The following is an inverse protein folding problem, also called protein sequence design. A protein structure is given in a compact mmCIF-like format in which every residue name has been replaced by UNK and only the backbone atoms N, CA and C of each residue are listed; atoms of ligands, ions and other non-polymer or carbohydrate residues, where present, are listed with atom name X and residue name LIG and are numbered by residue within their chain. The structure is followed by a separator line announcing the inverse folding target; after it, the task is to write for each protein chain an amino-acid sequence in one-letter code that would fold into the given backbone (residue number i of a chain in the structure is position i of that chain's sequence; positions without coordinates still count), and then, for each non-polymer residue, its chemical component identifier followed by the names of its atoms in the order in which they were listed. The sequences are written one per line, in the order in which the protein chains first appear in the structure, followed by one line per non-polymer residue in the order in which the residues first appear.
data_IF_980497734901
#
_entry.id   IF_980497734901
#
_cell.length_a   1.000
_cell.length_b   1.000
_cell.length_c   1.000
_cell.angle_alpha   90.00
_cell.angle_beta   90.00
_cell.angle_gamma   90.00
#
_symmetry.space_group_name_H-M   'P 1'
#
loop_
_entity.id
_entity.type
_entity.pdbx_description
1 polymer ?
#
# COMPACT_ATOMS: atom_id res chain seq x y z
N UNK A 1 10.00 -11.88 -22.66
CA UNK A 1 10.00 -12.05 -21.49
C UNK A 1 8.67 -11.35 -20.78
N UNK A 2 8.32 -10.67 -21.10
CA UNK A 2 7.09 -10.30 -20.62
C UNK A 2 5.99 -11.75 -20.63
N UNK A 3 5.74 -12.30 -21.92
CA UNK A 3 4.70 -13.31 -21.59
C UNK A 3 5.61 -14.67 -20.27
N UNK A 4 6.37 -14.75 -20.24
CA UNK A 4 7.18 -15.95 -19.64
C UNK A 4 6.82 -15.09 -18.32
N UNK A 5 7.26 -13.99 -17.58
CA UNK A 5 7.10 -13.07 -16.27
C UNK A 5 5.48 -13.26 -16.05
N UNK A 6 4.29 -12.91 -16.89
CA UNK A 6 2.98 -13.21 -16.38
C UNK A 6 2.31 -14.74 -16.52
N UNK A 7 3.21 -15.51 -17.15
CA UNK A 7 2.86 -16.99 -17.37
C UNK A 7 3.23 -17.69 -15.83
N UNK A 8 4.59 -16.63 -15.64
CA UNK A 8 5.17 -17.38 -14.37
C UNK A 8 4.55 -16.81 -12.99
N UNK A 9 3.97 -15.86 -13.12
CA UNK A 9 3.14 -15.05 -11.99
C UNK A 9 1.49 -15.56 -11.80
N UNK A 10 0.89 -15.99 -12.53
CA UNK A 10 -0.26 -16.51 -13.41
C UNK A 10 -0.53 -18.06 -12.48
N UNK A 11 0.37 -18.67 -12.21
CA UNK A 11 0.07 -19.65 -11.46
C UNK A 11 0.25 -19.33 -9.54
N UNK A 12 0.28 -18.27 -9.56
CA UNK A 12 0.19 -17.26 -7.80
C UNK A 12 -1.05 -17.34 -7.58
N UNK A 13 -1.49 -17.57 -6.33
CA UNK A 13 -3.13 -17.87 -6.22
C UNK A 13 -3.43 -15.88 -5.73
N UNK A 14 -4.28 -15.61 -6.31
CA UNK A 14 -5.00 -14.46 -5.73
C UNK A 14 -4.86 -13.71 -4.33
N UNK A 15 -3.84 -12.90 -3.84
CA UNK A 15 -4.09 -12.78 -2.23
C UNK A 15 -3.54 -11.15 -2.32
N UNK A 16 -3.94 -10.38 -1.32
CA UNK A 16 -3.43 -9.08 -0.84
C UNK A 16 -2.05 -9.11 0.24
N UNK A 17 -1.84 -10.59 0.25
CA UNK A 17 -0.78 -10.03 1.32
C UNK A 17 0.74 -10.68 0.44
N UNK A 18 0.25 -10.72 -0.66
CA UNK A 18 1.53 -11.37 -2.13
C UNK A 18 1.75 -10.02 -2.74
N UNK A 19 2.86 -9.70 -3.59
CA UNK A 19 3.41 -8.70 -3.84
C UNK A 19 4.44 -9.23 -5.08
N UNK A 20 3.89 -9.03 -5.95
CA UNK A 20 4.37 -9.67 -7.35
C UNK A 20 5.37 -8.21 -8.31
N UNK A 21 6.60 -8.52 -9.04
CA UNK A 21 7.11 -7.27 -9.65
C UNK A 21 7.93 -8.66 -10.69
N UNK A 22 8.14 -7.42 -11.57
CA UNK A 22 8.77 -7.57 -12.96
C UNK A 22 10.33 -7.70 -13.12
N UNK A 23 10.77 -7.30 -12.31
CA UNK A 23 12.07 -6.73 -11.91
C UNK A 23 13.39 -8.01 -11.71
N UNK A 24 14.48 -8.23 -12.82
CA UNK A 24 15.64 -9.15 -12.33
C UNK A 24 16.70 -7.61 -13.03
N UNK A 25 17.62 -7.85 -11.53
CA UNK A 25 18.73 -6.72 -11.85
C UNK A 25 19.83 -7.45 -12.29
N UNK A 26 21.03 -6.61 -13.06
CA UNK A 26 22.16 -7.26 -13.02
C UNK A 26 23.03 -6.77 -11.63
N UNK A 27 23.92 -7.26 -10.80
CA UNK A 27 24.52 -6.86 -10.32
C UNK A 27 26.08 -7.16 -9.62
N UNK A 28 26.59 -6.31 -9.32
CA UNK A 28 27.87 -6.99 -8.62
C UNK A 28 27.80 -7.48 -7.64
N UNK A 29 28.35 -9.16 -7.71
CA UNK A 29 28.28 -9.92 -6.32
C UNK A 29 29.87 -9.67 -6.04
N UNK A 30 30.05 -8.91 -4.92
CA UNK A 30 31.41 -8.57 -4.25
C UNK A 30 31.98 -9.76 -3.38
N UNK A 31 31.14 -10.41 -3.28
CA UNK A 31 31.79 -11.93 -2.07
C UNK A 31 32.03 -13.10 -3.17
N UNK A 32 32.02 -13.12 -4.28
CA UNK A 32 32.38 -14.22 -5.41
C UNK A 32 32.93 -13.35 -6.73
N UNK A 33 33.30 -11.89 -6.37
CA UNK A 33 33.62 -11.08 -7.64
C UNK A 33 33.34 -11.32 -9.01
N UNK A 34 31.92 -11.26 -9.21
CA UNK A 34 31.34 -11.48 -10.48
C UNK A 34 29.89 -10.74 -10.45
N UNK A 35 29.60 -10.77 -11.47
CA UNK A 35 28.14 -10.23 -11.85
C UNK A 35 27.11 -11.23 -12.11
N UNK A 36 26.19 -10.79 -11.31
CA UNK A 36 24.68 -11.76 -11.32
C UNK A 36 23.55 -11.23 -11.57
N UNK A 37 22.90 -11.90 -12.62
CA UNK A 37 21.05 -11.57 -12.46
C UNK A 37 20.28 -11.80 -11.09
N UNK A 38 20.12 -11.36 -10.63
CA UNK A 38 18.94 -11.75 -9.29
C UNK A 38 17.73 -10.79 -9.34
N UNK A 39 16.74 -11.60 -8.51
CA UNK A 39 15.71 -10.85 -8.55
C UNK A 39 14.87 -9.73 -7.47
N UNK A 40 14.52 -8.90 -7.54
CA UNK A 40 14.45 -7.42 -7.55
C UNK A 40 13.37 -7.33 -5.86
N UNK A 41 12.68 -8.70 -6.02
CA UNK A 41 11.77 -9.11 -4.26
C UNK A 41 12.06 -8.42 -3.31
N UNK A 42 14.16 -8.76 -2.76
CA UNK A 42 14.47 -8.01 -1.58
C UNK A 42 14.72 -6.63 -1.73
N UNK A 43 14.71 -6.37 -2.56
CA UNK A 43 14.70 -4.55 -3.07
C UNK A 43 13.58 -4.35 -3.11
N UNK A 44 12.28 -4.55 -3.02
CA UNK A 44 10.61 -4.25 -3.32
C UNK A 44 10.78 -3.81 -1.74
N UNK A 45 10.94 -5.12 -0.85
CA UNK A 45 10.68 -5.76 0.66
C UNK A 45 11.82 -4.57 1.75
N UNK A 46 12.61 -4.32 1.11
CA UNK A 46 14.00 -2.89 1.41
C UNK A 46 13.30 -1.88 1.05
N UNK A 47 12.52 -1.61 -0.18
CA UNK A 47 11.54 -0.23 -0.41
C UNK A 47 10.55 0.19 0.15
N UNK A 48 9.52 -1.32 1.04
CA UNK A 48 8.46 -1.03 2.16
C UNK A 48 9.18 -0.68 3.20
N UNK A 49 10.49 -1.10 3.53
CA UNK A 49 10.88 -1.03 5.28
C UNK A 49 11.87 0.40 4.96
N UNK A 50 12.25 0.84 3.96
CA UNK A 50 12.70 2.57 4.14
C UNK A 50 11.33 3.01 4.03
N UNK A 51 10.39 3.15 3.17
CA UNK A 51 9.28 4.12 3.04
C UNK A 51 8.70 4.30 4.84
N UNK A 52 8.69 2.77 5.59
CA UNK A 52 8.13 2.86 7.23
C UNK A 52 8.68 3.39 7.73
N UNK A 53 10.50 3.75 7.42
CA UNK A 53 11.31 4.12 8.52
C UNK A 53 11.55 5.87 8.24
N UNK A 54 11.23 6.26 6.80
CA UNK A 54 10.69 7.58 6.57
C UNK A 54 10.02 8.15 6.99
N UNK A 55 8.38 7.58 6.44
CA UNK A 55 7.29 8.38 6.36
C UNK A 55 6.52 7.40 7.33
N UNK A 56 5.89 6.81 6.77
CA UNK A 56 4.60 5.56 7.16
C UNK A 56 4.28 4.25 6.28
N UNK A 57 3.97 3.48 6.92
CA UNK A 57 3.26 2.42 6.39
C UNK A 57 2.10 2.45 5.69
N UNK A 58 1.36 3.10 5.27
CA UNK A 58 0.50 3.73 4.52
C UNK A 58 0.86 4.58 3.41
N UNK A 59 2.29 4.68 3.11
CA UNK A 59 2.40 5.16 1.84
C UNK A 59 3.04 4.15 0.76
N UNK A 60 2.55 4.65 -0.27
CA UNK A 60 3.65 3.52 -1.88
C UNK A 60 4.56 3.71 -1.88
N UNK A 61 5.29 2.71 -1.65
CA UNK A 61 6.73 2.33 -1.73
C UNK A 61 7.24 2.63 -3.21
N UNK A 62 6.54 2.93 -4.10
CA UNK A 62 6.42 3.00 -5.65
C UNK A 62 7.14 4.54 -5.73
N UNK A 63 7.46 4.26 -7.15
CA UNK A 63 7.21 6.05 -8.06
C UNK A 63 8.76 6.16 -7.61
N UNK A 64 8.52 7.36 -7.94
CA UNK A 64 10.13 8.80 -8.08
C UNK A 64 10.53 8.61 -7.40
N UNK A 65 9.69 9.17 -6.17
CA UNK A 65 10.47 9.58 -4.89
C UNK A 65 10.86 8.91 -4.03
N UNK A 66 10.24 6.95 -3.87
CA UNK A 66 10.80 6.37 -3.32
C UNK A 66 11.25 5.17 -3.38
N UNK A 67 10.75 4.53 -4.69
CA UNK A 67 11.20 3.57 -5.25
C UNK A 67 12.21 3.18 -6.33
N UNK A 68 13.27 4.08 -5.96
CA UNK A 68 14.38 3.87 -6.27
C UNK A 68 15.16 2.22 -6.14
N UNK A 69 15.88 1.75 -7.08
CA UNK A 69 16.21 0.27 -6.36
C UNK A 69 17.77 0.77 -6.41
N UNK A 70 18.47 -0.09 -5.49
CA UNK A 70 20.35 -0.11 -5.37
C UNK A 70 20.64 -0.60 -6.11
N UNK A 71 22.20 -0.53 -6.53
CA UNK A 71 22.90 -1.52 -6.83
C UNK A 71 22.40 -2.06 -7.92
N UNK A 72 21.79 -1.16 -9.15
CA UNK A 72 21.75 -1.78 -10.58
C UNK A 72 22.08 -1.53 -11.69
N UNK A 73 22.98 -2.24 -12.40
CA UNK A 73 23.89 -2.03 -13.38
C UNK A 73 22.83 -1.71 -14.81
N UNK A 74 21.96 -2.80 -14.50
CA UNK A 74 20.82 -2.63 -15.33
C UNK A 74 19.99 -3.67 -15.09
N UNK A 75 18.70 -3.48 -15.77
CA UNK A 75 17.46 -4.57 -15.57
C UNK A 75 17.39 -5.56 -16.65
N UNK A 76 17.20 -6.69 -16.86
CA UNK A 76 17.51 -7.91 -17.62
C UNK A 76 16.36 -7.61 -18.37
N UNK A 77 15.53 -6.84 -17.92
CA UNK A 77 14.08 -6.39 -19.05
C UNK A 77 13.40 -4.75 -18.50
N UNK A 78 13.26 -4.02 -19.28
CA UNK A 78 13.04 -2.97 -19.28
C UNK A 78 11.61 -2.52 -20.18
N UNK A 79 10.57 -2.89 -19.20
CA UNK A 79 9.12 -2.87 -19.81
C UNK A 79 8.77 -1.48 -20.72
N UNK A 80 8.75 -1.48 -22.08
CA UNK A 80 8.01 -0.04 -22.26
C UNK A 80 6.63 0.14 -22.18
N UNK A 81 5.96 0.99 -22.62
CA UNK A 81 4.39 1.36 -21.84
C UNK A 81 3.75 0.38 -22.41
N UNK A 82 3.24 0.14 -23.47
CA UNK A 82 2.71 -1.19 -23.77
C UNK A 82 2.44 -2.73 -22.96
N UNK A 83 3.90 -3.04 -22.51
CA UNK A 83 3.92 -3.83 -21.50
C UNK A 83 3.94 -3.97 -19.90
N UNK A 84 4.08 -2.21 -19.54
CA UNK A 84 3.76 -1.98 -18.62
C UNK A 84 2.37 -2.18 -17.92
N UNK A 85 1.77 -1.64 -19.24
CA UNK A 85 -0.33 -1.92 -18.62
C UNK A 85 -0.37 -2.90 -18.67
N UNK A 86 0.08 -4.19 -19.74
CA UNK A 86 -0.16 -5.55 -20.03
C UNK A 86 0.50 -6.43 -18.12
N UNK A 87 1.53 -6.20 -17.95
CA UNK A 87 2.17 -6.27 -16.46
C UNK A 87 1.35 -6.12 -15.00
N UNK A 88 0.64 -4.53 -15.50
CA UNK A 88 -0.06 -4.10 -14.22
C UNK A 88 -1.86 -4.70 -14.24
N UNK A 89 -2.25 -5.36 -15.73
CA UNK A 89 -3.43 -5.66 -15.71
C UNK A 89 -3.26 -6.89 -15.08
N UNK A 90 -2.21 -7.40 -15.11
CA UNK A 90 -1.94 -8.92 -14.64
C UNK A 90 -1.37 -8.99 -13.10
N UNK A 91 -1.64 -7.80 -12.67
CA UNK A 91 -1.56 -7.50 -11.15
C UNK A 91 -0.06 -7.87 -10.67
N UNK A 92 0.72 -7.43 -11.24
CA UNK A 92 2.70 -7.61 -11.76
C UNK A 92 3.00 -6.09 -11.98
N UNK A 93 4.06 -5.69 -10.38
CA UNK A 93 4.23 -4.35 -10.38
C UNK A 93 5.34 -3.96 -11.57
N UNK A 94 5.49 -3.46 -12.59
CA UNK A 94 6.88 -3.24 -13.30
C UNK A 94 7.84 -2.35 -12.73
N UNK A 95 9.07 -2.77 -12.62
CA UNK A 95 10.40 -2.52 -12.23
C UNK A 95 11.00 -1.73 -13.72
N UNK A 96 11.35 -0.38 -13.84
CA UNK A 96 11.63 0.04 -14.89
C UNK A 96 12.83 1.22 -14.64
N UNK A 97 13.35 1.28 -15.82
CA UNK A 97 14.49 2.02 -15.68
C UNK A 97 14.19 3.60 -16.63
N UNK A 98 13.84 4.67 -16.11
CA UNK A 98 13.33 5.93 -16.60
C UNK A 98 14.89 6.59 -17.04
N UNK A 99 14.65 7.82 -18.19
CA UNK A 99 15.71 8.52 -17.81
C UNK A 99 15.84 9.80 -16.50
N UNK A 100 16.92 9.69 -16.12
CA UNK A 100 17.18 10.71 -15.05
C UNK A 100 16.68 10.18 -13.71
N UNK A 101 16.21 9.28 -13.77
CA UNK A 101 16.01 8.73 -12.30
C UNK A 101 15.85 7.07 -12.15
N UNK A 102 16.83 6.58 -13.35
CA UNK A 102 17.30 5.13 -12.96
C UNK A 102 16.33 4.09 -12.78
N UNK A 103 16.66 2.88 -12.56
CA UNK A 103 15.75 1.85 -11.87
C UNK A 103 14.88 2.29 -11.02
N UNK A 104 13.63 2.00 -10.98
CA UNK A 104 12.42 2.31 -9.91
C UNK A 104 11.23 0.97 -9.78
N UNK A 105 10.75 0.93 -8.78
CA UNK A 105 9.18 0.34 -8.46
C UNK A 105 8.36 1.05 -9.38
N UNK A 106 7.22 0.72 -10.46
CA UNK A 106 6.44 1.69 -11.33
C UNK A 106 5.29 0.97 -11.22
N UNK A 107 4.87 0.59 -9.91
CA UNK A 107 3.46 -0.09 -9.70
C UNK A 107 3.14 -0.29 -7.56
N UNK A 108 1.88 -0.33 -7.36
CA UNK A 108 1.87 -0.44 -6.16
C UNK A 108 1.01 -1.82 -5.92
N UNK A 109 0.59 -2.40 -6.90
CA UNK A 109 -0.63 -3.44 -6.40
C UNK A 109 -0.29 -4.28 -5.82
N UNK A 110 -1.12 -4.85 -5.08
CA UNK A 110 -1.20 -6.69 -4.67
C UNK A 110 -1.20 -7.29 -5.39
N UNK A 111 -1.03 -8.58 -5.55
CA UNK A 111 -1.38 -9.91 -6.28
C UNK A 111 -3.01 -10.13 -6.36
N UNK A 112 -3.89 -9.21 -5.42
CA UNK A 112 -5.34 -9.56 -5.37
C UNK A 112 -5.59 -9.32 -6.74
N UNK A 113 -6.93 -10.25 -7.36
CA UNK A 113 -7.51 -10.10 -8.73
C UNK A 113 -8.46 -9.13 -8.71
N UNK A 114 -9.43 -9.76 -7.62
CA UNK A 114 -10.90 -8.94 -7.62
C UNK A 114 -10.39 -7.64 -7.56
N UNK A 115 -11.23 -6.67 -8.13
CA UNK A 115 -11.30 -4.86 -7.17
C UNK A 115 -11.67 -4.97 -6.01
N UNK A 116 -10.37 -4.57 -4.96
CA UNK A 116 -11.24 -3.98 -3.55
C UNK A 116 -10.22 -2.98 -3.10
N UNK A 117 -9.91 -2.47 -2.51
CA UNK A 117 -9.47 -1.28 -1.62
C UNK A 117 -8.00 -2.33 -1.01
N UNK A 118 -7.99 -3.66 -0.48
CA UNK A 118 -6.71 -4.24 -0.65
C UNK A 118 -5.88 -4.65 -1.79
N UNK A 119 -6.23 -4.40 -2.98
CA UNK A 119 -5.46 -4.35 -4.28
C UNK A 119 -4.98 -3.59 -4.37
N UNK A 120 -4.11 -2.26 -3.33
CA UNK A 120 -3.01 -1.70 -2.96
C UNK A 120 -1.94 -2.23 -1.87
N UNK A 121 -0.70 -2.22 -1.92
CA UNK A 121 0.26 -2.18 -0.92
C UNK A 121 0.15 -1.13 0.02
N UNK A 122 -0.35 -0.24 -0.38
CA UNK A 122 -0.42 1.24 1.50
C UNK A 122 -1.52 1.01 1.76
N UNK A 123 -2.66 0.53 1.27
CA UNK A 123 -3.55 0.76 1.62
C UNK A 123 -3.19 -1.47 2.38
N UNK A 124 -3.29 -2.03 1.91
CA UNK A 124 -2.50 -3.37 2.82
C UNK A 124 -1.82 -3.50 3.74
N UNK A 125 -0.81 -2.70 3.61
CA UNK A 125 0.06 -2.25 4.88
C UNK A 125 -0.70 -1.54 5.85
N UNK A 126 -1.34 -0.04 5.86
CA UNK A 126 -1.77 0.78 6.51
C UNK A 126 -2.99 -0.11 7.68
N UNK A 127 -4.02 -1.38 6.72
CA UNK A 127 -4.34 -2.55 7.44
C UNK A 127 -3.99 -3.03 8.30
N UNK A 128 -2.96 -3.58 7.90
CA UNK A 128 -1.61 -4.62 8.70
C UNK A 128 -1.29 -4.04 10.56
N UNK A 129 -1.07 -2.59 10.04
CA UNK A 129 -0.42 -1.69 11.19
C UNK A 129 -1.68 -1.50 12.34
N UNK A 130 -2.65 -1.71 11.75
CA UNK A 130 -3.98 -1.22 12.53
C UNK A 130 -4.20 -2.47 12.92
N UNK A 131 -4.33 -3.47 12.39
CA UNK A 131 -4.53 -4.91 13.22
C UNK A 131 -3.57 -4.97 14.21
N UNK A 132 -2.66 -5.09 13.73
CA UNK A 132 -1.36 -5.03 14.57
C UNK A 132 -1.78 -4.29 16.02
N UNK A 133 -1.67 -2.93 15.97
CA UNK A 133 -2.38 -2.15 17.42
C UNK A 133 -3.38 -2.45 18.03
N UNK A 134 -4.18 -2.52 17.20
CA UNK A 134 -5.70 -2.99 17.46
C UNK A 134 -5.67 -4.10 18.37
N UNK A 135 -4.99 -5.37 17.83
CA UNK A 135 -4.46 -6.52 18.78
C UNK A 135 -3.70 -6.25 19.79
N UNK A 136 -3.02 -5.88 19.91
CA UNK A 136 -2.02 -5.09 21.44
C UNK A 136 -2.69 -4.29 22.41
N UNK A 137 -3.79 -3.66 21.95
CA UNK A 137 -4.66 -2.82 22.67
C UNK A 137 -5.87 -3.70 23.29
N UNK A 138 -6.00 -5.05 22.70
CA UNK A 138 -7.16 -5.75 23.11
C UNK A 138 -6.81 -6.86 24.00
N UNK A 139 -5.26 -6.90 23.77
CA UNK A 139 -4.91 -7.93 24.82
C UNK A 139 -4.08 -7.31 26.14
N UNK A 140 -4.34 -6.00 26.26
CA UNK A 140 -4.26 -5.31 27.69
C UNK A 140 -5.93 -5.10 28.05
N UNK A 141 -7.23 -5.72 27.29
CA UNK A 141 -8.43 -5.89 27.97
C UNK A 141 -8.95 -6.98 28.55
N UNK A 142 -8.21 -8.29 27.93
CA UNK A 142 -8.13 -9.71 28.45
C UNK A 142 -7.63 -9.63 29.85
N UNK A 143 -9.11 -10.73 30.65
CA UNK A 143 -8.91 -11.04 31.99
C UNK A 143 -9.58 -9.52 32.98
N UNK A 144 -10.33 -8.46 32.14
CA UNK A 144 -10.37 -7.23 32.64
C UNK A 144 -12.42 -7.20 32.60
N UNK A 145 -13.15 -6.69 33.68
CA UNK A 145 -14.26 -6.72 33.43
C UNK A 145 -15.29 -6.27 31.89
N UNK A 146 -15.87 -6.98 31.38
CA UNK A 146 -16.43 -6.71 30.50
C UNK A 146 -17.88 -5.62 30.89
N UNK A 147 -17.35 -4.46 31.26
CA UNK A 147 -18.56 -3.08 31.48
C UNK A 147 -18.21 -1.66 30.24
N UNK A 148 -19.34 -1.03 30.25
CA UNK A 148 -19.31 0.12 29.73
C UNK A 148 -17.58 0.96 30.44
N UNK A 149 -16.95 1.39 31.24
CA UNK A 149 -15.91 1.35 31.15
C UNK A 149 -15.08 1.32 30.64
N UNK A 150 -14.46 -0.06 30.31
CA UNK A 150 -13.32 -0.96 30.00
C UNK A 150 -13.77 -0.76 28.35
N UNK A 151 -15.08 -0.78 28.39
CA UNK A 151 -15.14 -0.39 26.40
C UNK A 151 -15.32 0.72 25.82
N UNK A 152 -15.00 1.91 27.05
CA UNK A 152 -14.95 2.87 26.69
C UNK A 152 -13.18 3.35 26.68
N UNK A 153 -12.66 2.60 27.48
CA UNK A 153 -11.35 2.89 27.62
C UNK A 153 -10.59 2.47 26.38
N UNK A 154 -11.31 1.58 26.01
CA UNK A 154 -10.92 0.25 25.34
C UNK A 154 -10.69 1.38 23.75
N UNK A 155 -12.22 2.00 23.62
CA UNK A 155 -12.50 2.61 22.21
C UNK A 155 -11.90 4.45 22.13
N UNK A 156 -11.33 4.70 23.10
CA UNK A 156 -10.82 5.63 23.32
C UNK A 156 -9.29 6.04 23.12
N UNK A 157 -8.53 4.48 23.19
CA UNK A 157 -7.21 4.44 23.21
C UNK A 157 -7.46 4.18 21.93
N UNK A 158 -8.07 3.25 21.04
CA UNK A 158 -7.91 2.73 19.71
C UNK A 158 -8.53 4.40 18.48
N UNK A 159 -9.45 5.15 19.05
CA UNK A 159 -9.80 6.54 18.59
C UNK A 159 -8.51 7.55 18.36
N UNK A 160 -7.86 7.27 19.65
CA UNK A 160 -7.06 8.63 19.89
C UNK A 160 -5.68 7.97 18.45
N UNK A 161 -5.39 6.70 18.36
CA UNK A 161 -4.75 6.50 17.48
C UNK A 161 -5.24 6.12 15.90
N UNK A 162 -6.13 5.85 16.06
CA UNK A 162 -6.37 6.80 14.36
C UNK A 162 -6.96 7.57 14.03
N UNK A 163 -7.24 8.63 15.00
CA UNK A 163 -7.01 10.26 14.98
C UNK A 163 -5.55 10.44 14.53
N UNK A 164 -4.38 9.93 15.02
CA UNK A 164 -2.96 9.91 14.94
C UNK A 164 -2.80 9.74 13.06
N UNK A 165 -3.80 8.49 12.91
CA UNK A 165 -2.96 8.12 11.66
C UNK A 165 -3.64 8.89 10.40
N UNK A 166 -5.05 9.13 10.63
CA UNK A 166 -5.96 10.33 10.39
C UNK A 166 -5.09 11.74 9.87
N UNK A 167 -4.50 12.33 10.75
CA UNK A 167 -3.80 13.47 10.65
C UNK A 167 -2.41 13.48 9.94
N UNK A 168 -1.69 12.31 9.58
CA UNK A 168 -1.01 11.99 9.09
C UNK A 168 -0.99 11.12 7.66
N UNK A 169 -2.36 11.63 7.73
CA UNK A 169 -3.02 11.15 6.27
C UNK A 169 -3.45 9.56 5.67
N UNK A 170 -3.06 8.38 6.73
CA UNK A 170 -3.52 7.12 6.59
C UNK A 170 -4.94 7.12 6.25
N UNK A 171 -6.07 7.41 6.70
CA UNK A 171 -7.42 7.30 6.76
C UNK A 171 -8.03 9.21 6.03
N UNK A 172 -9.13 8.46 5.28
CA UNK A 172 -9.81 9.94 5.47
C UNK A 172 -10.73 10.15 6.69
N UNK A 173 -11.13 8.70 7.09
CA UNK A 173 -12.53 8.46 7.94
C UNK A 173 -12.30 7.26 8.88
N UNK A 174 -12.92 7.39 9.88
CA UNK A 174 -12.93 6.03 10.40
C UNK A 174 -14.03 6.33 11.78
N UNK A 175 -15.11 4.96 11.77
CA UNK A 175 -15.49 4.83 13.28
C UNK A 175 -15.23 3.69 13.67
N UNK A 176 -15.31 3.71 15.40
CA UNK A 176 -15.15 2.65 16.25
C UNK A 176 -16.51 2.33 16.69
N UNK A 177 -17.07 1.02 16.92
CA UNK A 177 -18.22 0.65 17.61
C UNK A 177 -17.99 -0.81 18.63
N UNK A 178 -17.83 -0.06 20.10
CA UNK A 178 -17.72 -1.21 21.08
C UNK A 178 -18.71 -0.32 22.19
N UNK A 179 -19.92 -0.77 21.81
CA UNK A 179 -21.01 -0.33 22.55
C UNK A 179 -21.87 -1.61 23.03
N UNK A 180 -23.08 -0.95 23.50
CA UNK A 180 -24.07 -2.15 23.95
C UNK A 180 -25.02 -2.73 22.65
N UNK A 181 -24.08 -2.19 21.35
CA UNK A 181 -25.31 -2.64 19.96
C UNK A 181 -24.40 -3.64 19.41
N UNK A 182 -23.18 -4.05 19.69
CA UNK A 182 -22.15 -5.01 19.53
C UNK A 182 -21.71 -6.29 20.52
N UNK A 183 -22.05 -5.32 21.95
CA UNK A 183 -21.79 -6.07 23.09
C UNK A 183 -23.04 -6.35 23.65
N UNK A 184 -23.90 -7.19 23.60
CA UNK A 184 -25.56 -7.33 24.41
C UNK A 184 -25.15 -8.63 25.47
N UNK A 185 -25.88 -8.24 25.63
CA UNK A 185 -26.36 -9.18 27.05
C UNK A 185 -25.50 -10.94 26.92
N UNK A 186 -25.75 -11.18 25.94
CA UNK A 186 -25.66 -12.84 25.21
C UNK A 186 -24.09 -12.84 24.79
N UNK A 187 -23.61 -11.89 24.65
CA UNK A 187 -22.04 -11.69 24.14
C UNK A 187 -21.39 -11.71 25.50
N UNK A 188 -21.66 -10.67 26.30
CA UNK A 188 -21.09 -10.70 27.60
C UNK A 188 -21.28 -12.05 28.30
N UNK A 189 -22.52 -12.56 28.61
CA UNK A 189 -22.66 -13.87 29.28
C UNK A 189 -21.45 -15.30 28.50
N UNK A 190 -21.08 -15.11 27.37
CA UNK A 190 -19.82 -15.83 26.82
C UNK A 190 -18.49 -15.50 27.33
N UNK A 191 -18.63 -14.54 28.00
CA UNK A 191 -17.47 -14.05 28.25
C UNK A 191 -16.61 -13.20 26.99
N UNK A 192 -17.53 -13.13 25.58
CA UNK A 192 -16.91 -12.24 24.47
C UNK A 192 -16.58 -10.55 24.99
N UNK A 193 -15.92 -10.24 24.51
CA UNK A 193 -15.65 -8.42 24.01
C UNK A 193 -15.51 -8.47 22.68
N UNK A 194 -16.30 -7.82 21.88
CA UNK A 194 -16.31 -7.20 20.69
C UNK A 194 -15.95 -5.78 19.94
N UNK A 195 -15.58 -5.43 19.39
CA UNK A 195 -14.92 -3.75 19.19
C UNK A 195 -15.28 -3.88 17.70
N UNK A 196 -15.91 -2.81 16.57
CA UNK A 196 -15.69 -3.21 15.23
C UNK A 196 -14.91 -1.78 14.86
N UNK A 197 -13.95 -1.71 13.85
CA UNK A 197 -13.09 -0.84 13.27
C UNK A 197 -13.56 -0.54 11.86
N UNK A 198 -14.06 0.77 11.70
CA UNK A 198 -14.71 0.85 10.08
C UNK A 198 -14.00 1.89 10.02
N UNK A 199 -12.90 2.23 8.28
CA UNK A 199 -11.58 2.51 8.23
C UNK A 199 -12.26 2.73 6.68
N UNK A 200 -11.57 4.03 6.16
CA UNK A 200 -11.64 4.53 5.21
C UNK A 200 -10.33 5.28 4.67
N UNK A 201 -9.52 3.84 4.34
CA UNK A 201 -7.94 4.62 3.46
C UNK A 201 -7.91 5.75 2.49
N UNK A 202 -7.10 6.23 2.49
CA UNK A 202 -6.13 7.02 1.61
C UNK A 202 -6.00 6.30 1.02
N UNK A 203 -6.21 6.53 -0.53
CA UNK A 203 -5.40 6.03 -2.26
C UNK A 203 -4.60 7.09 -2.39
N UNK A 204 -3.36 5.87 -3.06
CA UNK A 204 -2.38 6.54 -4.16
C UNK A 204 -3.17 6.87 -5.41
N UNK A 205 -2.47 8.11 -6.19
CA UNK A 205 -2.61 8.73 -7.08
C UNK A 205 -2.25 7.38 -8.00
N UNK A 206 -2.85 6.78 -9.21
CA UNK A 206 -2.04 6.04 -10.14
C UNK A 206 -1.88 6.86 -11.63
N UNK A 207 -2.99 7.34 -11.81
CA UNK A 207 -3.57 8.08 -13.22
C UNK A 207 -3.17 9.70 -12.82
N UNK A 208 -2.66 10.27 -13.80
CA UNK A 208 -2.49 11.99 -13.50
C UNK A 208 -2.73 12.17 -15.23
N UNK A 209 -3.55 13.13 -15.66
CA UNK A 209 -4.11 13.63 -16.73
C UNK A 209 -3.83 15.18 -16.20
N UNK A 210 -2.99 15.66 -17.21
CA UNK A 210 -2.85 17.04 -17.38
C UNK A 210 -3.22 17.27 -18.45
N UNK A 211 -4.68 18.77 -18.48
CA UNK A 211 -4.70 19.08 -19.87
C UNK A 211 -4.12 21.01 -19.92
N UNK A 212 -3.19 21.09 -20.94
CA UNK A 212 -2.72 22.31 -21.03
C UNK A 212 -3.31 22.94 -22.07
N UNK A 213 -4.67 23.78 -22.01
CA UNK A 213 -4.75 24.44 -23.04
C UNK A 213 -3.98 26.48 -23.42
N UNK A 214 -3.81 26.61 -24.43
CA UNK A 214 -3.39 27.77 -25.08
C UNK A 214 -4.65 28.57 -24.78
N UNK A 215 -4.79 29.43 -24.19
CA UNK A 215 -5.75 30.63 -24.76
C UNK A 215 -5.13 31.73 -25.29
N UNK A 216 -6.23 32.89 -26.11
CA UNK A 216 -5.75 34.03 -26.88
C UNK A 216 -5.31 35.02 -25.84
N UNK A 217 -4.18 36.12 -26.11
CA UNK A 217 -3.97 37.15 -25.75
C UNK A 217 -5.17 38.21 -24.98
N UNK A 218 -5.54 38.41 -24.08
CA UNK A 218 -6.74 39.41 -23.84
C UNK A 218 -7.95 38.52 -23.44
N UNK A 219 -8.22 37.14 -23.36
CA UNK A 219 -9.25 36.38 -23.05
C UNK A 219 -9.04 36.01 -21.02
N UNK A 220 -10.12 36.53 -20.82
CA UNK A 220 -9.64 35.68 -18.87
C UNK A 220 -9.93 34.72 -18.92
N UNK A 221 -9.03 34.32 -17.99
CA UNK A 221 -8.77 32.62 -17.48
C UNK A 221 -10.34 32.33 -16.88
N UNK A 222 -11.50 32.68 -16.46
CA UNK A 222 -12.58 32.46 -16.15
C UNK A 222 -13.50 32.23 -16.93
N UNK A 223 -13.28 32.66 -18.68
CA UNK A 223 -14.12 32.51 -19.47
C UNK A 223 -13.64 31.05 -20.33
N UNK A 224 -12.41 30.52 -20.15
CA UNK A 224 -11.55 29.50 -20.63
C UNK A 224 -12.29 28.40 -19.89
N UNK A 225 -12.66 28.48 -18.38
CA UNK A 225 -12.97 27.36 -17.71
C UNK A 225 -14.23 27.29 -17.52
N UNK A 226 -15.23 28.06 -18.24
CA UNK A 226 -16.52 27.82 -18.61
C UNK A 226 -17.39 28.28 -16.62
N UNK A 227 -16.34 28.81 -15.78
CA UNK A 227 -17.59 29.27 -14.53
C UNK A 227 -17.27 30.63 -14.07
#
# INVERSE_FOLDING_TARGET
QLSNTIDFFGNIASSSYVVKDSGIKYTYDRFNDKYRYIGTNGDIAGLCVSTSAILDDWYSPAGTNRGGLQNVVRLAFNPNKAARDDLYTASINPVVSMPGTGPILFGDKTALSSPSAFDRINVRRLFLNIEKRAKGLAEGVLFEQNDSITRNAFTASISSYLTEVQARRGVTDFLVVCDESNNSPEVIDRNEFVAELYLKPTRSINFVTVTVTATRTGVSFAEVVGR
#
